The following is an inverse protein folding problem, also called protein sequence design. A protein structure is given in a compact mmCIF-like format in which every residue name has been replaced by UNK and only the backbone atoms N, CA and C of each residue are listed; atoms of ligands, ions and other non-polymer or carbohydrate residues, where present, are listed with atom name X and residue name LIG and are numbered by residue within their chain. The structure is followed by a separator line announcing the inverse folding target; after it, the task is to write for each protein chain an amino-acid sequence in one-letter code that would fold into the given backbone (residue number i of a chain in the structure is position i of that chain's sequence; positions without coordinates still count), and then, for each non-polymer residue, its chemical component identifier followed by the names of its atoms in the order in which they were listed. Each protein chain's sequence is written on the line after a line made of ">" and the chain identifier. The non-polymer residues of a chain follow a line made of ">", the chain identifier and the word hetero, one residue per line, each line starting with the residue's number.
data_IF_390339229681
#
_entry.id   IF_390339229681
#
_cell.length_a   1.000
_cell.length_b   1.000
_cell.length_c   1.000
_cell.angle_alpha   90.00
_cell.angle_beta   90.00
_cell.angle_gamma   90.00
#
_symmetry.space_group_name_H-M   'P 1'
#
loop_
_entity.id
_entity.type
_entity.pdbx_description
1 polymer ?
#
# COMPACT_ATOMS: atom_id res chain seq x y z
N UNK A 1 1.96 23.24 -5.82
CA UNK A 1 0.76 22.13 -4.80
C UNK A 1 0.17 21.63 -5.77
N UNK A 2 0.51 19.41 -5.86
CA UNK A 2 -0.03 18.56 -6.35
C UNK A 2 -1.39 18.08 -5.64
N UNK A 3 -2.60 18.59 -5.81
CA UNK A 3 -3.45 18.07 -4.84
C UNK A 3 -3.97 16.08 -4.98
N UNK A 4 -4.31 16.42 -3.76
CA UNK A 4 -4.96 14.44 -3.86
C UNK A 4 -5.51 14.19 -4.87
N UNK A 5 -4.86 13.06 -5.81
CA UNK A 5 -6.32 12.36 -6.04
C UNK A 5 -6.35 11.29 -5.11
N UNK A 6 -8.03 11.20 -4.69
CA UNK A 6 -8.35 10.23 -4.33
C UNK A 6 -8.85 9.31 -5.41
N UNK A 7 -8.42 8.14 -5.54
CA UNK A 7 -8.83 7.05 -6.37
C UNK A 7 -9.07 6.11 -5.31
N UNK A 8 -10.56 5.55 -5.89
CA UNK A 8 -11.79 4.69 -5.04
C UNK A 8 -11.96 4.23 -6.29
N UNK A 9 -12.20 2.74 -5.42
CA UNK A 9 -12.78 1.54 -6.71
C UNK A 9 -14.52 1.17 -6.21
N UNK A 10 -15.23 1.51 -7.00
CA UNK A 10 -16.84 0.33 -6.73
C UNK A 10 -17.04 -0.63 -7.28
N UNK A 11 -16.98 -1.56 -6.52
CA UNK A 11 -17.12 -3.00 -6.63
C UNK A 11 -18.85 -3.58 -5.94
N UNK A 12 -18.89 -4.96 -6.41
CA UNK A 12 -20.75 -4.94 -5.55
C UNK A 12 -20.14 -5.44 -4.15
N UNK A 13 -20.89 -5.24 -2.95
CA UNK A 13 -20.80 -6.23 -1.64
C UNK A 13 -20.58 -7.63 -1.97
N UNK A 14 -20.55 -8.00 -2.68
CA UNK A 14 -20.62 -9.75 -2.71
C UNK A 14 -18.39 -9.95 -3.19
N UNK A 15 -18.49 -9.00 -4.09
CA UNK A 15 -17.06 -9.33 -4.53
C UNK A 15 -15.97 -8.60 -3.05
N UNK A 16 -16.49 -7.41 -2.55
CA UNK A 16 -15.58 -6.42 -1.11
C UNK A 16 -15.78 -7.58 -0.20
N UNK A 17 -16.70 -8.30 0.21
CA UNK A 17 -16.78 -9.56 1.07
C UNK A 17 -15.85 -10.29 0.43
N UNK A 18 -16.05 -10.82 -0.60
CA UNK A 18 -14.87 -11.80 -1.08
C UNK A 18 -13.23 -11.48 -0.70
N UNK A 19 -12.95 -10.02 -1.22
CA UNK A 19 -11.53 -9.53 -0.80
C UNK A 19 -11.34 -9.80 0.63
N UNK A 20 -12.15 -8.77 1.46
CA UNK A 20 -11.90 -8.87 2.81
C UNK A 20 -11.89 -10.53 3.39
N UNK A 21 -12.33 -11.22 3.22
CA UNK A 21 -12.29 -12.82 3.49
C UNK A 21 -10.97 -12.68 3.47
N UNK A 22 -10.40 -12.77 2.35
CA UNK A 22 -9.06 -13.06 1.38
C UNK A 22 -8.00 -12.14 2.41
N UNK A 23 -8.33 -11.46 2.38
CA UNK A 23 -7.23 -10.29 3.64
C UNK A 23 -7.25 -10.18 4.81
N UNK A 24 -8.24 -10.76 5.68
CA UNK A 24 -8.25 -11.65 6.61
C UNK A 24 -7.41 -12.66 7.06
N UNK A 25 -7.19 -13.84 6.15
CA UNK A 25 -6.98 -15.06 6.13
C UNK A 25 -5.57 -14.63 5.84
N UNK A 26 -4.99 -13.18 4.89
CA UNK A 26 -3.69 -13.04 4.77
C UNK A 26 -2.78 -12.18 5.74
N UNK A 27 -3.67 -11.84 7.28
CA UNK A 27 -3.19 -10.89 7.66
C UNK A 27 -2.68 -9.78 6.98
N UNK A 28 -3.34 -9.02 5.86
CA UNK A 28 -3.34 -8.07 5.12
C UNK A 28 -4.79 -7.25 4.89
N UNK A 29 -4.41 -6.04 3.99
CA UNK A 29 -5.54 -5.02 3.81
C UNK A 29 -6.23 -5.60 2.69
N UNK A 30 -6.98 -4.84 2.51
CA UNK A 30 -7.46 -5.44 1.09
C UNK A 30 -7.02 -4.59 -0.27
N UNK A 31 -6.32 -3.74 -0.03
CA UNK A 31 -5.86 -2.79 -0.84
C UNK A 31 -3.97 -3.94 -1.01
N UNK A 32 -3.58 -4.26 -0.13
CA UNK A 32 -2.53 -5.14 -0.48
C UNK A 32 -2.71 -6.19 -0.95
N UNK A 33 -3.83 -6.84 -0.38
CA UNK A 33 -4.42 -7.87 -1.76
C UNK A 33 -4.71 -7.77 -3.02
N UNK A 34 -5.33 -6.39 -3.10
CA UNK A 34 -5.70 -6.33 -4.70
C UNK A 34 -4.29 -6.11 -5.43
N UNK A 35 -3.17 -5.30 -4.54
CA UNK A 35 -2.18 -5.32 -5.58
C UNK A 35 -1.34 -6.51 -5.31
N UNK A 36 -0.98 -7.18 -4.58
CA UNK A 36 -0.50 -8.65 -4.81
C UNK A 36 -1.70 -9.42 -6.27
N UNK A 37 -2.41 -9.05 -6.13
CA UNK A 37 -3.00 -10.17 -7.49
C UNK A 37 -2.90 -9.30 -8.91
N UNK A 38 -2.99 -8.08 -9.08
CA UNK A 38 -2.40 -7.45 -10.23
C UNK A 38 -0.88 -7.37 -10.12
N UNK A 39 -0.47 -7.37 -9.50
CA UNK A 39 1.50 -8.02 -9.37
C UNK A 39 1.55 -8.93 -9.79
N UNK A 40 0.82 -10.58 -9.62
CA UNK A 40 0.72 -11.34 -10.36
C UNK A 40 1.32 -11.47 -11.82
N UNK A 41 -0.11 -10.87 -12.53
CA UNK A 41 -0.39 -10.76 -14.05
C UNK A 41 0.54 -9.22 -14.83
N UNK A 42 1.19 -8.38 -13.91
CA UNK A 42 1.58 -7.01 -13.97
C UNK A 42 3.20 -7.96 -14.48
N UNK A 43 3.94 -7.44 -15.81
CA UNK A 43 5.43 -7.76 -16.30
C UNK A 43 6.47 -7.13 -15.14
N UNK A 44 7.25 -8.10 -14.57
CA UNK A 44 8.34 -7.93 -13.89
C UNK A 44 8.93 -6.46 -13.51
N UNK A 45 9.17 -5.92 -14.64
CA UNK A 45 9.58 -4.67 -14.30
C UNK A 45 8.92 -3.21 -13.98
N UNK A 46 7.49 -3.53 -14.04
CA UNK A 46 6.24 -2.47 -13.48
C UNK A 46 6.15 -3.04 -12.93
N UNK A 47 6.26 -4.21 -11.84
CA UNK A 47 5.89 -4.24 -10.71
C UNK A 47 7.02 -4.28 -9.71
N UNK A 48 8.01 -3.84 -10.14
CA UNK A 48 10.03 -3.49 -9.16
C UNK A 48 8.85 -1.85 -9.37
N UNK A 49 8.41 -0.76 -10.20
CA UNK A 49 8.24 0.28 -10.42
C UNK A 49 7.05 0.14 -9.55
N UNK A 50 5.93 -0.27 -9.19
CA UNK A 50 5.07 0.32 -8.42
C UNK A 50 6.09 -0.01 -7.00
N UNK A 51 6.33 -1.06 -6.68
CA UNK A 51 7.23 -1.29 -5.50
C UNK A 51 8.07 -0.10 -5.12
N UNK A 52 8.67 0.11 -5.71
CA UNK A 52 9.79 1.00 -5.71
C UNK A 52 8.60 2.53 -5.32
N UNK A 53 7.98 3.29 -6.14
CA UNK A 53 7.12 4.27 -5.85
C UNK A 53 6.40 4.20 -4.57
N UNK A 54 5.67 3.18 -4.33
CA UNK A 54 5.28 3.12 -3.07
C UNK A 54 5.94 2.87 -2.12
N UNK A 55 7.50 2.29 -2.30
CA UNK A 55 8.70 2.77 -1.00
C UNK A 55 8.88 3.75 -0.93
N UNK A 56 8.86 4.81 -1.59
CA UNK A 56 9.47 6.20 -2.34
C UNK A 56 8.31 7.26 -1.18
N UNK A 57 7.28 6.66 -1.27
CA UNK A 57 5.99 7.70 -1.00
C UNK A 57 5.71 7.11 0.44
N UNK A 58 6.27 5.87 1.12
CA UNK A 58 6.25 5.64 2.14
C UNK A 58 7.07 6.29 3.39
N UNK A 59 8.48 6.15 2.40
CA UNK A 59 9.46 6.62 3.49
C UNK A 59 9.30 8.37 3.58
N UNK A 60 9.47 8.71 2.06
CA UNK A 60 8.76 10.51 2.46
C UNK A 60 7.89 10.63 3.66
N UNK A 61 6.83 9.93 3.54
CA UNK A 61 5.58 10.12 4.82
C UNK A 61 6.24 9.95 6.19
N UNK A 62 7.06 9.20 6.39
CA UNK A 62 7.86 8.45 7.63
C UNK A 62 8.88 9.91 8.14
N UNK A 63 9.72 10.30 7.02
CA UNK A 63 10.40 11.01 7.14
C UNK A 63 9.44 12.48 8.43
N UNK A 64 8.52 12.82 6.87
CA UNK A 64 7.60 13.78 7.64
C UNK A 64 7.43 13.77 8.65
N UNK A 65 6.35 12.85 9.26
CA UNK A 65 6.11 12.36 11.22
C UNK A 65 7.02 12.33 11.91
N UNK A 66 8.93 11.57 11.49
CA UNK A 66 9.43 12.05 12.34
C UNK A 66 10.00 13.30 12.40
N UNK A 67 9.92 14.20 11.86
CA UNK A 67 10.59 15.67 11.48
C UNK A 67 9.35 16.41 12.96
N UNK A 68 7.97 15.98 12.90
CA UNK A 68 7.15 16.05 13.72
C UNK A 68 7.05 15.72 14.90
N UNK A 69 7.92 14.94 15.45
CA UNK A 69 7.89 14.10 16.72
C UNK A 69 6.73 12.99 16.41
N UNK A 70 5.74 12.82 15.77
CA UNK A 70 5.09 11.77 15.56
C UNK A 70 5.48 10.27 15.24
N UNK A 71 6.13 9.71 16.56
CA UNK A 71 7.20 8.50 16.33
C UNK A 71 6.27 7.47 15.87
N UNK A 72 5.14 6.88 16.75
CA UNK A 72 4.57 6.20 16.21
C UNK A 72 4.03 5.67 14.64
N UNK A 73 3.34 6.80 13.93
CA UNK A 73 2.86 7.27 12.87
C UNK A 73 4.14 6.71 11.76
N UNK A 74 5.45 7.19 12.56
CA UNK A 74 6.66 7.52 11.45
C UNK A 74 6.84 5.77 11.41
N UNK A 75 6.71 5.19 12.52
CA UNK A 75 7.40 3.72 12.58
C UNK A 75 6.48 2.95 11.60
N UNK A 76 5.05 3.00 11.76
CA UNK A 76 4.58 2.25 10.64
C UNK A 76 4.33 2.56 9.31
N UNK A 77 4.92 4.08 8.85
CA UNK A 77 5.44 4.04 7.54
C UNK A 77 6.40 3.94 7.32
N UNK A 78 7.97 3.98 8.10
CA UNK A 78 8.64 3.12 8.19
C UNK A 78 8.72 1.59 8.00
N UNK A 79 8.06 1.03 8.49
CA UNK A 79 7.63 -0.61 8.16
C UNK A 79 7.50 -0.90 6.96
N UNK A 80 6.10 -0.08 6.25
CA UNK A 80 5.02 -0.26 5.25
C UNK A 80 6.38 0.25 3.95
N UNK A 81 7.30 1.31 4.44
CA UNK A 81 8.43 1.71 3.57
C UNK A 81 9.66 0.27 3.19
N UNK A 82 9.91 -0.25 4.21
CA UNK A 82 10.76 -1.69 4.19
C UNK A 82 10.08 -2.63 3.24
N UNK A 83 8.77 -3.38 3.60
CA UNK A 83 7.96 -4.41 3.57
C UNK A 83 7.71 -3.96 2.25
N UNK A 84 7.51 -3.12 1.73
CA UNK A 84 7.30 -2.89 -0.28
C UNK A 84 8.61 -3.49 -1.21
N UNK A 85 9.38 -3.76 -0.48
CA UNK A 85 10.65 -3.98 -1.12
C UNK A 85 11.01 -5.69 -0.88
N UNK A 86 10.12 -6.44 -0.03
CA UNK A 86 10.15 -7.91 0.46
C UNK A 86 9.11 -8.45 -0.52
#
# INVERSE_FOLDING_TARGET
>A
MKGWVLRNIEVSEEVYELISAIAKRKAKSVEEVILEYIAKDIDPSVRIEVYMKLHEKYLKDAEELYAKGDLAQAGEKYWGAVTALL
#
